data_IF_858227861920
#
_entry.id   IF_858227861920
#
_cell.length_a   1.000
_cell.length_b   1.000
_cell.length_c   1.000
_cell.angle_alpha   90.00
_cell.angle_beta   90.00
_cell.angle_gamma   90.00
#
_symmetry.space_group_name_H-M   'P 1'
#
loop_
_entity.id
_entity.type
_entity.pdbx_description
1 polymer ?
#
# COMPACT_ATOMS: atom_id res chain seq x y z
N UNK A 1 -52.22 -9.45 -28.69
CA UNK A 1 -51.50 -10.06 -27.80
C UNK A 1 -52.61 -9.94 -26.74
N UNK A 2 -53.01 -11.30 -26.04
CA UNK A 2 -53.65 -11.51 -24.88
C UNK A 2 -53.54 -10.55 -23.34
N UNK A 3 -54.20 -10.55 -22.62
CA UNK A 3 -54.03 -10.01 -21.43
C UNK A 3 -53.39 -10.69 -20.62
N UNK A 4 -53.35 -11.94 -20.93
CA UNK A 4 -52.46 -12.75 -19.99
C UNK A 4 -50.67 -12.85 -20.69
N UNK A 5 -50.58 -12.56 -21.72
CA UNK A 5 -49.00 -12.56 -22.55
C UNK A 5 -49.09 -11.58 -21.76
N UNK A 6 -49.17 -10.58 -21.52
CA UNK A 6 -48.88 -9.55 -20.63
C UNK A 6 -48.07 -8.70 -19.31
N UNK A 7 -49.48 -9.84 -18.38
CA UNK A 7 -49.44 -10.26 -17.04
C UNK A 7 -48.29 -10.60 -17.14
N UNK A 8 -47.90 -11.88 -17.83
CA UNK A 8 -46.89 -12.90 -17.51
C UNK A 8 -45.72 -11.91 -17.85
N UNK A 9 -45.29 -11.24 -18.89
CA UNK A 9 -44.28 -10.20 -19.33
C UNK A 9 -44.07 -9.20 -17.76
N UNK A 10 -44.76 -8.87 -17.43
CA UNK A 10 -44.78 -7.55 -15.88
C UNK A 10 -44.31 -8.75 -15.01
N UNK A 11 -44.79 -9.46 -14.98
CA UNK A 11 -44.29 -10.56 -13.47
C UNK A 11 -43.05 -11.37 -13.83
N UNK A 12 -42.74 -11.39 -15.28
CA UNK A 12 -41.45 -11.75 -14.94
C UNK A 12 -39.95 -10.27 -15.43
N UNK A 13 -40.53 -9.30 -15.78
CA UNK A 13 -39.57 -7.89 -15.65
C UNK A 13 -39.61 -7.01 -14.01
N UNK A 14 -40.62 -7.51 -13.14
CA UNK A 14 -40.60 -7.16 -11.83
C UNK A 14 -39.08 -7.39 -10.98
N UNK A 15 -39.20 -8.56 -10.80
CA UNK A 15 -37.77 -8.57 -10.01
C UNK A 15 -36.16 -8.23 -10.64
N UNK A 16 -36.07 -8.15 -12.36
CA UNK A 16 -35.04 -7.35 -12.87
C UNK A 16 -34.80 -6.05 -12.64
N UNK A 17 -35.82 -5.35 -12.17
CA UNK A 17 -36.16 -3.65 -12.04
C UNK A 17 -36.05 -3.70 -10.23
N UNK A 18 -36.28 -4.87 -9.18
CA UNK A 18 -35.61 -4.89 -8.28
C UNK A 18 -34.81 -4.89 -7.54
N UNK A 19 -34.24 -5.47 -8.82
CA UNK A 19 -32.36 -6.06 -8.59
C UNK A 19 -31.30 -4.95 -8.88
N UNK A 20 -31.80 -3.51 -9.50
CA UNK A 20 -30.69 -3.15 -10.09
C UNK A 20 -31.07 -1.85 -9.16
N UNK A 21 -31.58 -2.25 -7.66
CA UNK A 21 -31.35 -1.33 -6.76
C UNK A 21 -29.76 -1.58 -5.81
N UNK A 22 -29.11 -0.79 -6.04
CA UNK A 22 -27.50 -0.44 -5.54
C UNK A 22 -27.85 -0.21 -4.09
N UNK A 23 -27.71 -1.48 -3.32
CA UNK A 23 -27.88 -1.14 -1.84
C UNK A 23 -26.48 -0.78 -1.42
N UNK A 24 -26.91 0.97 -1.32
CA UNK A 24 -25.51 1.48 -0.53
C UNK A 24 -24.84 1.43 0.68
N UNK A 25 -25.75 0.41 1.32
CA UNK A 25 -25.39 -0.12 2.78
C UNK A 25 -24.15 -1.26 2.49
N UNK A 26 -24.19 -1.84 1.57
CA UNK A 26 -23.22 -2.31 1.26
C UNK A 26 -21.68 -2.40 0.21
N UNK A 27 -21.74 -0.53 -0.08
CA UNK A 27 -20.70 -0.13 -0.66
C UNK A 27 -19.82 -0.09 0.35
N UNK A 28 -18.68 -0.52 -0.16
CA UNK A 28 -17.43 0.06 0.77
C UNK A 28 -17.53 1.25 1.16
N UNK A 29 -17.33 1.61 2.17
CA UNK A 29 -17.19 3.08 2.46
C UNK A 29 -16.13 3.76 1.66
N UNK A 30 -16.54 5.09 0.69
CA UNK A 30 -15.07 5.78 0.43
C UNK A 30 -14.07 6.11 1.17
N UNK A 31 -13.23 4.86 0.87
CA UNK A 31 -11.62 5.82 1.46
C UNK A 31 -10.50 6.62 0.67
N UNK A 32 -11.28 7.12 -0.16
CA UNK A 32 -10.71 8.10 -1.11
C UNK A 32 -9.57 9.13 -0.59
N UNK A 33 -9.92 9.17 0.81
CA UNK A 33 -8.87 9.93 1.95
C UNK A 33 -10.26 9.31 3.35
N UNK A 34 -10.89 8.39 3.85
CA UNK A 34 -11.22 8.21 5.01
C UNK A 34 -12.31 9.06 5.46
N UNK A 35 -12.80 10.18 4.38
CA UNK A 35 -13.58 11.41 5.19
C UNK A 35 -12.96 12.25 5.86
N UNK A 36 -11.10 12.45 5.14
CA UNK A 36 -10.41 13.21 5.62
C UNK A 36 -9.70 12.72 7.00
N UNK A 37 -9.43 11.42 7.15
CA UNK A 37 -9.08 11.24 8.57
C UNK A 37 -7.91 10.30 7.69
N UNK A 38 -7.62 10.08 6.61
CA UNK A 38 -6.08 9.66 6.59
C UNK A 38 -5.48 11.02 5.34
N UNK A 39 -5.90 11.97 5.48
CA UNK A 39 -5.15 13.20 5.19
C UNK A 39 -3.99 13.29 5.41
N UNK A 40 -3.75 12.91 6.47
CA UNK A 40 -2.17 12.41 6.84
C UNK A 40 -1.96 10.91 7.44
N UNK A 41 -0.92 9.96 6.99
CA UNK A 41 -0.47 8.89 7.42
C UNK A 41 0.71 8.94 7.87
N UNK A 42 1.54 8.65 8.96
CA UNK A 42 2.84 7.97 9.44
C UNK A 42 2.70 7.04 9.80
N UNK A 43 3.37 5.86 9.26
CA UNK A 43 4.08 4.80 9.93
C UNK A 43 5.07 5.11 10.63
N UNK A 44 5.12 4.47 11.93
CA UNK A 44 6.02 4.55 13.20
C UNK A 44 6.44 2.76 13.40
N UNK A 45 7.51 2.30 13.74
CA UNK A 45 7.37 1.26 14.42
C UNK A 45 9.00 0.49 13.67
N UNK A 46 9.29 -0.89 13.37
CA UNK A 46 10.68 -1.00 13.09
C UNK A 46 10.89 -1.73 12.04
N UNK A 47 11.61 -2.38 12.15
CA UNK A 47 12.11 -3.30 9.87
C UNK A 47 10.98 -3.98 9.50
N UNK A 48 9.74 -4.44 10.38
CA UNK A 48 8.86 -4.46 9.47
C UNK A 48 7.85 -3.99 8.71
N UNK A 49 8.04 -2.64 9.46
CA UNK A 49 7.54 -1.19 9.55
C UNK A 49 8.05 -0.59 8.09
N UNK A 50 9.19 -0.57 8.10
CA UNK A 50 10.73 -0.09 7.56
C UNK A 50 10.66 -0.91 6.06
N UNK A 51 10.16 -1.76 6.33
CA UNK A 51 10.23 -3.00 4.72
C UNK A 51 11.05 -3.93 4.97
N UNK A 52 11.45 -4.34 5.97
CA UNK A 52 12.69 -5.30 5.62
C UNK A 52 12.15 -6.78 5.27
N UNK A 53 12.75 -7.41 4.44
CA UNK A 53 12.81 -8.64 3.71
C UNK A 53 13.43 -9.33 3.59
N UNK A 54 13.96 -10.97 4.02
CA UNK A 54 14.88 -11.64 3.42
C UNK A 54 15.79 -11.53 3.99
N UNK A 55 15.87 -10.97 5.43
CA UNK A 55 17.43 -10.53 5.69
C UNK A 55 18.12 -9.23 5.07
N UNK A 56 17.52 -8.64 4.81
CA UNK A 56 17.44 -7.35 4.13
C UNK A 56 16.49 -6.18 3.59
N UNK A 57 16.50 -4.84 2.68
CA UNK A 57 15.74 -3.94 2.38
C UNK A 57 16.28 -2.94 1.49
N UNK A 58 15.37 -3.30 0.40
CA UNK A 58 15.17 -2.16 -0.91
C UNK A 58 13.83 -1.61 -1.32
N UNK A 59 14.30 -1.13 -2.30
CA UNK A 59 13.14 -0.25 -2.54
C UNK A 59 11.92 -1.12 -2.76
N UNK A 60 12.27 -1.98 -3.39
CA UNK A 60 11.43 -2.94 -3.75
C UNK A 60 10.69 -3.57 -2.55
N UNK A 61 11.12 -3.92 -1.18
CA UNK A 61 10.65 -4.53 -0.45
C UNK A 61 10.22 -3.18 0.43
N UNK A 62 10.63 -2.08 0.72
CA UNK A 62 9.88 -0.83 0.67
C UNK A 62 8.09 -0.95 0.98
N UNK A 63 8.54 -1.03 -1.07
CA UNK A 63 6.85 -0.53 -1.49
C UNK A 63 5.92 -1.64 -1.72
N UNK A 64 6.05 -2.95 -0.62
CA UNK A 64 5.59 -4.01 -0.45
C UNK A 64 5.48 -4.39 1.30
N UNK A 65 5.84 -3.53 1.79
CA UNK A 65 5.40 -3.08 3.43
C UNK A 65 4.24 -2.91 3.74
N UNK A 66 3.71 -3.69 4.44
CA UNK A 66 2.59 -3.26 5.38
C UNK A 66 2.21 -2.07 5.58
N UNK A 67 3.03 -0.95 6.29
CA UNK A 67 2.38 0.55 5.76
C UNK A 67 2.15 1.00 4.33
N UNK A 68 3.26 0.50 3.72
CA UNK A 68 2.81 0.77 2.38
C UNK A 68 1.91 0.64 0.93
N UNK A 69 1.59 -0.59 1.41
CA UNK A 69 -0.09 -1.51 1.43
C UNK A 69 -1.41 -0.91 1.76
N UNK A 70 -0.84 -0.47 3.20
CA UNK A 70 -2.19 -0.03 4.01
C UNK A 70 -2.35 1.23 3.50
N UNK A 71 -1.44 2.29 2.94
CA UNK A 71 -1.53 3.65 2.77
C UNK A 71 -2.31 3.48 1.00
N UNK A 72 -1.95 2.95 0.40
CA UNK A 72 -2.47 2.42 -0.98
C UNK A 72 -3.76 2.18 -0.46
N UNK A 73 -3.58 1.11 0.32
CA UNK A 73 -5.55 1.02 0.06
C UNK A 73 -6.49 1.57 0.95
N UNK A 74 -5.91 2.29 1.84
CA UNK A 74 -6.84 3.94 2.51
C UNK A 74 -6.64 5.28 1.91
N UNK A 75 -6.20 5.59 0.84
CA UNK A 75 -5.85 6.71 -0.01
C UNK A 75 -5.18 7.42 0.24
N UNK A 76 -4.18 7.39 1.82
CA UNK A 76 -3.05 7.71 1.89
C UNK A 76 -1.79 8.61 1.50
N UNK A 77 -1.88 9.88 1.34
CA UNK A 77 0.10 9.96 0.80
C UNK A 77 0.62 9.37 1.70
N UNK A 78 1.60 8.64 0.75
CA UNK A 78 2.31 7.69 1.25
C UNK A 78 4.17 8.23 0.64
N UNK A 79 4.79 8.52 1.31
CA UNK A 79 6.41 8.74 1.10
C UNK A 79 7.59 8.22 2.14
N UNK A 80 8.51 7.33 1.66
CA UNK A 80 9.78 6.84 2.25
C UNK A 80 10.56 7.04 1.99
N UNK A 81 12.04 6.74 2.52
CA UNK A 81 13.16 7.13 2.08
C UNK A 81 13.66 5.87 1.32
N UNK A 82 13.70 5.86 0.47
CA UNK A 82 13.68 5.07 -0.77
C UNK A 82 14.96 4.29 -0.90
N UNK A 83 15.64 3.41 -0.92
CA UNK A 83 16.51 2.55 -1.14
C UNK A 83 17.29 2.80 -2.09
N UNK A 84 18.68 2.98 -3.04
CA UNK A 84 19.40 2.75 -3.96
C UNK A 84 19.03 1.38 -3.91
N UNK A 85 18.95 0.68 -5.18
CA UNK A 85 19.51 -1.09 -5.23
C UNK A 85 20.95 -0.87 -4.98
N UNK A 86 21.50 -2.16 -4.36
CA UNK A 86 20.27 -3.35 -4.15
C UNK A 86 19.77 -3.24 -2.83
N UNK A 87 20.08 -2.39 -1.40
CA UNK A 87 19.46 -1.77 -0.51
C UNK A 87 20.23 -1.80 0.54
N UNK A 88 19.79 -2.12 1.71
CA UNK A 88 21.14 -2.18 3.03
C UNK A 88 20.73 -3.07 4.02
N UNK A 89 20.76 -4.23 4.37
CA UNK A 89 21.85 -5.15 3.71
C UNK A 89 20.85 -5.67 2.25
N UNK A 90 21.38 -5.75 0.91
CA UNK A 90 20.64 -6.20 -0.01
C UNK A 90 19.62 -7.51 0.60
N UNK A 91 18.33 -7.73 0.40
CA UNK A 91 17.45 -9.00 0.49
C UNK A 91 18.21 -10.33 -0.24
N UNK A 92 17.84 -11.19 0.44
CA UNK A 92 18.19 -12.75 -0.28
C UNK A 92 17.15 -12.83 -1.35
N UNK A 93 17.81 -13.54 -2.62
CA UNK A 93 17.09 -13.96 -3.67
C UNK A 93 16.65 -15.36 -3.14
N UNK A 94 17.14 -16.29 -2.57
CA UNK A 94 17.27 -17.47 -2.01
C UNK A 94 17.97 -18.09 -0.60
N UNK A 95 16.88 -18.28 0.36
CA UNK A 95 16.96 -18.13 1.95
C UNK A 95 18.57 -19.49 1.73
N UNK A 96 18.11 -20.60 1.71
CA UNK A 96 18.71 -21.41 2.37
C UNK A 96 20.84 -21.10 1.77
N UNK A 97 20.86 -20.79 0.70
CA UNK A 97 22.01 -20.17 0.01
C UNK A 97 22.45 -18.86 0.14
N UNK A 98 21.93 -18.13 1.16
CA UNK A 98 21.90 -16.87 1.70
C UNK A 98 22.49 -15.68 0.63
N UNK A 99 22.05 -16.09 -0.89
CA UNK A 99 22.73 -15.15 -1.82
C UNK A 99 21.84 -13.62 -2.03
N UNK A 100 22.49 -12.80 -1.95
CA UNK A 100 21.27 -11.33 -2.19
C UNK A 100 21.94 -10.89 -3.73
N UNK A 101 20.39 -9.60 -3.65
CA UNK A 101 20.46 -9.29 -5.06
C UNK A 101 21.19 -8.75 -5.39
N UNK A 102 21.42 -8.92 -6.71
CA UNK A 102 22.70 -8.66 -7.41
C UNK A 102 23.86 -8.99 -7.23
N UNK A 103 23.99 -10.08 -6.52
CA UNK A 103 25.41 -10.56 -5.69
C UNK A 103 26.05 -9.37 -5.17
N UNK A 104 25.18 -8.37 -3.79
CA UNK A 104 25.41 -7.77 -3.12
C UNK A 104 26.51 -8.72 -1.90
N UNK A 105 27.14 -7.76 -1.11
CA UNK A 105 27.73 -8.48 -0.05
C UNK A 105 26.88 -7.79 1.19
N UNK A 106 27.40 -8.95 2.02
CA UNK A 106 26.24 -9.04 3.49
C UNK A 106 26.59 -8.51 4.53
N UNK A 107 27.18 -6.86 4.33
CA UNK A 107 27.53 -6.04 5.02
C UNK A 107 27.07 -4.76 4.01
N UNK A 108 27.09 -4.69 2.75
CA UNK A 108 27.12 -3.84 1.85
C UNK A 108 25.77 -2.62 2.09
N UNK A 109 25.42 -1.38 1.87
CA UNK A 109 24.26 0.01 1.98
C UNK A 109 24.60 0.55 0.75
N UNK A 110 23.61 0.25 -0.32
CA UNK A 110 23.62 1.32 -1.54
C UNK A 110 22.74 2.37 -0.96
N UNK A 111 22.84 3.46 0.20
CA UNK A 111 21.90 3.99 0.75
C UNK A 111 20.91 4.59 0.00
N UNK A 112 20.38 5.74 0.76
CA UNK A 112 19.31 6.83 0.04
C UNK A 112 19.16 7.49 -1.31
N UNK A 113 18.01 6.90 -1.86
CA UNK A 113 18.25 7.91 -3.42
C UNK A 113 18.06 9.21 -2.72
N UNK A 114 18.51 10.23 -3.15
CA UNK A 114 18.25 11.26 -2.93
C UNK A 114 16.55 11.82 -2.84
N UNK A 115 16.16 11.77 -1.58
CA UNK A 115 14.49 11.95 -1.21
C UNK A 115 13.98 13.44 -2.13
N UNK A 116 13.35 13.50 -3.21
CA UNK A 116 12.32 14.56 -3.74
C UNK A 116 11.29 14.76 -3.27
N UNK A 117 10.93 13.81 -2.15
CA UNK A 117 9.45 13.68 -1.10
C UNK A 117 9.24 14.53 -0.33
N UNK A 118 8.01 15.53 0.13
CA UNK A 118 7.42 16.68 0.43
C UNK A 118 7.63 16.77 2.18
N UNK A 119 7.22 15.28 2.49
CA UNK A 119 7.44 14.80 3.74
C UNK A 119 8.20 13.24 3.61
N UNK A 120 8.32 12.96 4.82
CA UNK A 120 8.47 11.27 5.04
C UNK A 120 7.19 10.38 5.90
N UNK A 121 6.37 9.91 5.28
CA UNK A 121 5.18 9.15 5.87
C UNK A 121 5.93 8.25 6.74
N UNK A 122 6.99 6.88 6.29
CA UNK A 122 7.25 5.82 6.89
C UNK A 122 8.54 6.76 7.64
N UNK A 123 8.68 6.47 8.75
CA UNK A 123 9.75 6.80 9.86
C UNK A 123 10.28 5.64 10.40
N UNK A 124 10.02 4.61 10.08
CA UNK A 124 10.82 3.71 10.94
C UNK A 124 12.20 2.96 9.77
N UNK A 125 12.30 3.49 8.41
CA UNK A 125 13.57 3.55 8.16
C UNK A 125 14.80 3.69 8.38
N UNK A 126 15.57 2.78 8.85
CA UNK A 126 16.55 3.61 9.87
C UNK A 126 17.54 5.09 9.45
N UNK A 127 17.19 5.98 10.39
CA UNK A 127 17.77 7.13 9.79
C UNK A 127 16.56 8.09 9.80
N UNK A 128 15.27 8.34 8.82
CA UNK A 128 13.98 8.80 8.80
C UNK A 128 13.52 8.58 10.28
N UNK A 129 13.89 10.29 10.74
CA UNK A 129 13.59 10.67 12.01
C UNK A 129 12.08 11.93 12.05
N UNK A 130 11.47 10.93 12.75
CA UNK A 130 9.72 12.05 12.80
C UNK A 130 9.88 13.41 12.20
N UNK A 131 10.97 14.30 13.16
CA UNK A 131 11.58 15.59 12.83
C UNK A 131 10.80 16.10 11.62
N UNK A 132 11.47 15.31 10.70
CA UNK A 132 11.46 15.64 9.11
C UNK A 132 9.88 15.57 8.37
N UNK A 133 8.69 14.87 9.56
CA UNK A 133 7.40 14.65 9.43
C UNK A 133 6.46 16.05 9.90
N UNK A 134 7.18 17.08 10.69
CA UNK A 134 6.96 17.95 11.49
C UNK A 134 7.18 19.15 10.95
N UNK A 135 8.71 19.20 10.38
CA UNK A 135 9.11 20.02 9.95
C UNK A 135 9.04 20.40 8.62
N UNK A 136 8.55 21.37 7.61
CA UNK A 136 8.34 21.69 6.07
C UNK A 136 9.70 22.23 6.09
#
# INVERSE_FOLDING_TARGET
MTLRTLAASLLLALPLIAGCRNDETLAAPDVSTSGGLMARYVAMGNSITAGYQSGGINDSTQRRSYAAVFARQAGAPYFYASLRMPGCTAPFTLNPTQARVGGAAATGCALRAPDQNPFLSNVAVPGARAVSALTN
#
